data_IF_195928310690
#
_entry.id   IF_195928310690
#
_cell.length_a   1.000
_cell.length_b   1.000
_cell.length_c   1.000
_cell.angle_alpha   90.00
_cell.angle_beta   90.00
_cell.angle_gamma   90.00
#
_symmetry.space_group_name_H-M   'P 1'
#
loop_
_entity.id
_entity.type
_entity.pdbx_description
1 polymer ?
#
# COMPACT_ATOMS: atom_id res chain seq x y z
N UNK A 1 41.37 -29.04 -78.05
CA UNK A 1 42.30 -28.19 -77.44
C UNK A 1 41.19 -27.70 -75.64
N UNK A 2 41.68 -28.52 -74.70
CA UNK A 2 41.26 -28.82 -73.38
C UNK A 2 41.68 -27.16 -72.52
N UNK A 3 41.11 -26.74 -71.86
CA UNK A 3 41.54 -25.56 -70.70
C UNK A 3 40.91 -26.00 -69.69
N UNK A 4 41.12 -26.61 -68.44
CA UNK A 4 40.83 -26.65 -67.42
C UNK A 4 40.65 -25.30 -66.90
N UNK A 5 39.69 -25.02 -66.14
CA UNK A 5 39.62 -24.10 -65.37
C UNK A 5 39.56 -24.93 -63.35
N UNK A 6 40.62 -24.19 -62.89
CA UNK A 6 40.52 -24.85 -61.50
C UNK A 6 39.80 -23.60 -60.69
N UNK A 7 38.47 -24.33 -59.92
CA UNK A 7 37.90 -23.29 -59.00
C UNK A 7 38.64 -23.76 -57.45
N UNK A 8 38.64 -22.37 -57.11
CA UNK A 8 39.08 -22.26 -55.96
C UNK A 8 37.60 -21.92 -54.58
N UNK A 9 37.48 -23.08 -54.08
CA UNK A 9 36.35 -22.49 -52.82
C UNK A 9 37.70 -21.94 -52.02
N UNK A 10 36.68 -20.78 -51.37
CA UNK A 10 37.19 -19.80 -50.30
C UNK A 10 36.15 -20.41 -49.23
N UNK A 11 36.57 -20.98 -48.55
CA UNK A 11 35.69 -20.77 -47.39
C UNK A 11 35.45 -20.22 -46.65
N UNK A 12 34.27 -19.35 -46.32
CA UNK A 12 34.19 -18.19 -45.44
C UNK A 12 33.47 -18.65 -44.38
N UNK A 13 33.80 -18.64 -43.13
CA UNK A 13 34.13 -19.06 -41.92
C UNK A 13 32.53 -17.66 -41.30
N UNK A 14 32.11 -18.42 -41.18
CA UNK A 14 30.93 -17.40 -40.35
C UNK A 14 31.58 -17.58 -38.79
N UNK A 15 31.73 -16.39 -38.60
CA UNK A 15 32.07 -16.16 -37.31
C UNK A 15 30.87 -15.80 -36.74
N UNK A 16 29.56 -16.44 -35.88
CA UNK A 16 28.53 -16.05 -35.48
C UNK A 16 28.76 -15.30 -34.13
N UNK A 17 28.47 -14.40 -34.09
CA UNK A 17 28.60 -13.66 -32.76
C UNK A 17 26.94 -13.50 -31.74
N UNK A 18 27.64 -14.31 -31.24
CA UNK A 18 26.32 -14.36 -30.17
C UNK A 18 25.99 -12.98 -29.54
N UNK A 19 24.72 -12.31 -29.62
CA UNK A 19 24.47 -11.56 -29.23
C UNK A 19 24.24 -12.10 -27.65
N UNK A 20 24.64 -12.17 -26.54
CA UNK A 20 24.42 -12.10 -25.02
C UNK A 20 23.09 -11.78 -25.04
N UNK A 21 22.12 -12.00 -25.47
CA UNK A 21 20.80 -10.88 -24.65
C UNK A 21 21.24 -10.89 -23.13
N UNK A 22 21.81 -9.68 -23.06
CA UNK A 22 21.56 -8.78 -21.40
C UNK A 22 20.31 -8.84 -21.18
N UNK A 23 19.88 -9.45 -20.20
CA UNK A 23 18.40 -9.80 -19.57
C UNK A 23 18.62 -8.75 -18.97
N UNK A 24 17.74 -7.66 -19.07
CA UNK A 24 17.70 -7.01 -18.59
C UNK A 24 17.43 -6.86 -17.14
N UNK A 25 17.99 -6.87 -15.99
CA UNK A 25 17.26 -7.28 -14.81
C UNK A 25 16.73 -5.90 -14.50
N UNK A 26 15.09 -6.49 -14.23
CA UNK A 26 14.33 -5.64 -13.97
C UNK A 26 14.78 -4.81 -12.77
N UNK A 27 14.50 -3.40 -12.84
CA UNK A 27 14.73 -2.71 -12.52
C UNK A 27 14.82 -2.60 -10.86
N UNK A 28 15.57 -3.32 -9.96
CA UNK A 28 15.33 -3.76 -8.84
C UNK A 28 14.38 -2.21 -7.89
N UNK A 29 13.16 -2.50 -7.82
CA UNK A 29 12.48 -2.28 -6.92
C UNK A 29 13.17 -1.32 -6.15
N UNK A 30 13.91 0.06 -6.35
CA UNK A 30 14.08 0.67 -5.16
C UNK A 30 13.59 0.83 -3.94
N UNK A 31 13.14 -0.12 -3.02
CA UNK A 31 12.59 -0.30 -2.19
C UNK A 31 12.86 1.34 -1.32
N UNK A 32 12.11 1.98 -1.64
CA UNK A 32 11.81 3.01 -0.72
C UNK A 32 11.80 2.43 1.06
N UNK A 33 12.48 1.94 1.16
CA UNK A 33 12.63 1.56 2.47
C UNK A 33 12.79 2.51 3.31
N UNK A 34 12.20 3.38 3.79
CA UNK A 34 12.01 4.32 5.18
C UNK A 34 12.91 3.75 6.05
N UNK A 35 13.31 4.32 7.18
CA UNK A 35 14.11 4.15 8.40
C UNK A 35 13.29 3.42 9.00
N UNK A 36 14.02 2.00 9.74
CA UNK A 36 13.23 1.00 10.63
C UNK A 36 12.43 2.00 11.75
N UNK A 37 11.27 1.31 12.17
CA UNK A 37 10.61 2.03 13.44
C UNK A 37 9.14 0.95 13.70
N UNK A 38 8.88 1.58 14.91
CA UNK A 38 7.54 0.64 15.32
C UNK A 38 6.40 2.15 15.78
N UNK A 39 5.26 1.97 15.66
CA UNK A 39 4.43 2.91 15.85
C UNK A 39 2.97 2.52 16.10
N UNK A 40 1.64 2.78 16.20
CA UNK A 40 0.59 2.73 16.40
C UNK A 40 -0.03 3.37 15.53
N UNK A 41 -1.10 3.15 14.64
CA UNK A 41 -1.36 3.82 13.73
C UNK A 41 -3.25 3.75 14.00
N UNK A 42 -4.09 4.71 14.44
CA UNK A 42 -5.39 5.10 14.33
C UNK A 42 -6.06 5.78 13.34
N UNK A 43 -7.38 4.75 13.18
CA UNK A 43 -7.69 5.55 12.09
C UNK A 43 -9.05 5.48 12.79
N UNK A 44 -10.22 6.45 12.37
CA UNK A 44 -10.94 7.31 13.16
C UNK A 44 -11.75 7.91 11.92
N UNK A 45 -13.03 7.52 11.48
CA UNK A 45 -13.80 7.98 10.93
C UNK A 45 -15.25 8.53 11.14
N UNK A 46 -16.03 9.51 10.76
CA UNK A 46 -17.35 10.07 11.49
C UNK A 46 -17.57 10.29 10.36
N UNK A 47 -19.31 10.39 10.62
CA UNK A 47 -20.04 10.26 9.51
C UNK A 47 -21.54 11.35 10.14
N UNK A 48 -21.82 12.53 10.20
CA UNK A 48 -22.73 13.08 10.60
C UNK A 48 -24.01 13.23 9.72
N UNK A 49 -25.06 13.05 10.06
CA UNK A 49 -26.73 13.16 9.07
C UNK A 49 -27.46 14.24 9.51
N UNK A 50 -28.62 14.35 8.38
CA UNK A 50 -29.35 15.65 8.62
C UNK A 50 -30.09 16.03 10.14
N UNK A 51 -30.75 14.77 10.38
CA UNK A 51 -31.09 13.97 11.35
C UNK A 51 -30.71 14.39 12.82
N UNK A 52 -29.06 14.93 12.86
CA UNK A 52 -28.63 15.23 13.97
C UNK A 52 -27.96 14.12 14.70
N UNK A 53 -27.91 12.54 13.92
CA UNK A 53 -27.17 11.28 14.50
C UNK A 53 -25.94 11.59 13.52
N UNK A 54 -25.01 10.57 14.07
CA UNK A 54 -23.64 10.67 14.50
C UNK A 54 -23.17 9.12 14.23
N UNK A 55 -22.46 8.74 13.20
CA UNK A 55 -21.74 7.13 13.45
C UNK A 55 -20.81 7.44 13.27
N UNK A 56 -19.83 7.22 14.56
CA UNK A 56 -18.31 6.79 14.90
C UNK A 56 -17.70 5.55 14.45
N UNK A 57 -16.84 5.27 13.81
CA UNK A 57 -15.90 4.24 13.71
C UNK A 57 -14.09 4.48 14.18
N UNK A 58 -13.98 3.19 14.72
CA UNK A 58 -12.48 3.81 15.04
C UNK A 58 -11.49 2.29 14.47
N UNK A 59 -10.63 1.91 14.69
CA UNK A 59 -9.68 0.94 14.24
C UNK A 59 -8.33 1.31 14.81
N UNK A 60 -7.61 0.26 15.35
CA UNK A 60 -6.26 0.56 15.77
C UNK A 60 -5.05 -0.38 15.13
N UNK A 61 -4.29 -0.16 14.88
CA UNK A 61 -2.79 -1.26 14.53
C UNK A 61 -2.04 -0.83 14.80
N UNK A 62 -0.90 -1.97 15.51
CA UNK A 62 0.55 -1.53 15.98
C UNK A 62 1.25 -1.65 14.06
N UNK A 63 2.15 -1.25 13.88
CA UNK A 63 3.38 -1.31 12.84
C UNK A 63 4.49 -1.20 13.61
N UNK A 64 4.92 -2.41 12.79
CA UNK A 64 6.45 -2.28 13.02
C UNK A 64 6.93 -2.62 11.54
N UNK A 65 8.13 -1.95 11.19
CA UNK A 65 9.03 -2.31 10.08
C UNK A 65 10.40 -2.24 10.22
N UNK A 66 11.20 -2.77 9.80
CA UNK A 66 12.99 -3.45 9.64
C UNK A 66 13.79 -2.63 8.70
N UNK A 67 14.75 -2.90 9.13
CA UNK A 67 15.87 -2.15 7.94
C UNK A 67 16.07 -2.95 6.83
N UNK A 68 15.23 -4.79 6.45
CA UNK A 68 15.31 -5.39 5.55
C UNK A 68 13.73 -4.43 4.43
N UNK A 69 12.71 -3.91 5.40
CA UNK A 69 12.21 -3.35 4.83
C UNK A 69 10.91 -4.86 4.93
N UNK A 70 10.80 -5.58 5.76
CA UNK A 70 10.13 -6.55 6.47
C UNK A 70 8.91 -5.43 7.08
N UNK A 71 7.67 -6.01 6.66
CA UNK A 71 6.81 -5.16 7.85
C UNK A 71 6.11 -6.06 8.40
N UNK A 72 5.44 -5.89 9.59
CA UNK A 72 4.40 -6.75 10.65
C UNK A 72 3.51 -5.15 10.96
N UNK A 73 2.27 -5.97 10.46
CA UNK A 73 0.65 -5.12 11.12
C UNK A 73 -0.31 -5.78 11.95
N UNK A 74 -0.80 -5.89 13.25
CA UNK A 74 -1.55 -5.92 13.93
C UNK A 74 -2.04 -5.18 14.23
N UNK A 75 -3.88 -6.03 13.94
CA UNK A 75 -4.85 -4.76 13.59
C UNK A 75 -5.77 -5.63 14.59
N UNK A 76 -6.28 -5.02 15.95
CA UNK A 76 -7.22 -4.99 16.62
C UNK A 76 -8.62 -5.09 15.83
N UNK A 77 -9.09 -6.12 16.31
CA UNK A 77 -11.25 -5.91 15.33
C UNK A 77 -12.14 -5.12 17.00
N UNK A 78 -12.71 -4.40 16.12
CA UNK A 78 -13.44 -3.56 16.76
C UNK A 78 -14.53 -4.63 17.81
N UNK A 79 -15.09 -4.76 18.95
CA UNK A 79 -15.90 -5.68 19.80
C UNK A 79 -17.35 -6.00 18.79
N UNK A 80 -17.39 -4.89 18.34
CA UNK A 80 -18.98 -5.26 17.07
C UNK A 80 -18.68 -5.93 16.30
N UNK A 81 -17.38 -5.88 15.57
CA UNK A 81 -17.27 -7.03 14.09
C UNK A 81 -17.11 -8.46 15.13
N UNK A 82 -16.50 -8.29 16.16
CA UNK A 82 -16.08 -10.06 16.57
C UNK A 82 -17.66 -10.93 17.25
N UNK A 83 -18.25 -9.72 17.47
CA UNK A 83 -19.87 -10.06 18.04
C UNK A 83 -20.49 -10.79 16.96
N UNK A 84 -20.25 -10.17 15.84
CA UNK A 84 -21.01 -10.75 14.12
C UNK A 84 -20.24 -11.75 13.81
N UNK A 85 -18.93 -11.97 14.43
CA UNK A 85 -18.25 -12.81 13.77
C UNK A 85 -17.25 -13.54 14.82
N UNK A 86 -17.64 -14.44 15.50
CA UNK A 86 -16.90 -14.81 16.67
C UNK A 86 -15.80 -15.89 16.06
N UNK A 87 -16.05 -16.52 15.10
CA UNK A 87 -14.65 -17.48 14.94
C UNK A 87 -13.40 -16.17 13.89
N UNK A 88 -13.62 -15.13 13.95
CA UNK A 88 -12.51 -14.05 13.98
C UNK A 88 -11.41 -14.05 14.53
N UNK A 89 -10.43 -13.83 14.75
CA UNK A 89 -9.02 -13.59 14.80
C UNK A 89 -8.97 -11.98 16.15
N UNK A 90 -9.57 -11.88 17.14
CA UNK A 90 -9.34 -10.45 17.85
C UNK A 90 -8.39 -9.55 17.42
N UNK A 91 -7.18 -10.42 16.92
CA UNK A 91 -5.78 -9.62 16.34
C UNK A 91 -4.99 -10.29 15.07
N UNK A 92 -5.56 -9.78 14.12
CA UNK A 92 -5.27 -10.45 12.73
C UNK A 92 -4.02 -9.78 12.99
N UNK A 93 -2.55 -10.41 12.29
CA UNK A 93 -1.38 -9.98 12.18
C UNK A 93 -0.82 -10.67 11.11
N UNK A 94 -0.51 -9.81 10.23
CA UNK A 94 0.30 -10.01 9.09
C UNK A 94 1.74 -9.37 8.78
N UNK A 95 2.51 -10.09 8.65
CA UNK A 95 4.13 -10.23 8.47
C UNK A 95 4.41 -9.95 6.70
N UNK A 96 4.71 -9.11 5.84
CA UNK A 96 5.00 -8.85 4.59
C UNK A 96 6.78 -9.04 4.52
N UNK A 97 7.20 -9.52 4.20
CA UNK A 97 8.72 -10.01 3.35
C UNK A 97 9.29 -9.61 2.62
N UNK A 98 9.38 -8.51 2.14
CA UNK A 98 10.08 -8.04 0.62
C UNK A 98 11.07 -8.68 0.07
N UNK A 99 12.01 -9.72 1.14
CA UNK A 99 13.10 -10.56 0.67
C UNK A 99 13.15 -11.79 0.53
N UNK A 100 12.05 -12.64 1.16
CA UNK A 100 11.38 -13.22 0.14
C UNK A 100 10.55 -13.80 -1.11
N UNK A 101 10.04 -12.56 -0.09
CA UNK A 101 8.70 -11.88 -1.19
C UNK A 101 7.28 -12.47 -0.85
N UNK A 102 7.15 -13.11 0.45
CA UNK A 102 6.07 -14.17 1.07
C UNK A 102 5.09 -12.87 2.38
N UNK A 103 3.93 -13.54 2.00
CA UNK A 103 3.42 -12.73 3.19
C UNK A 103 2.62 -13.88 4.22
N UNK A 104 2.93 -13.41 5.17
CA UNK A 104 2.65 -14.55 6.24
C UNK A 104 1.38 -13.94 7.14
N UNK A 105 0.19 -14.89 7.19
CA UNK A 105 -0.87 -14.70 8.22
C UNK A 105 -0.77 -15.42 9.45
N UNK A 106 -0.43 -14.76 11.15
CA UNK A 106 -0.75 -15.45 11.97
C UNK A 106 -2.14 -15.60 12.44
N UNK A 107 -2.29 -16.72 12.48
CA UNK A 107 -3.47 -17.48 13.70
C UNK A 107 -3.72 -17.80 14.61
N UNK A 108 -4.03 -17.35 15.76
CA UNK A 108 -2.87 -17.05 17.35
C UNK A 108 -4.35 -18.23 17.53
N UNK A 109 -5.48 -18.75 17.10
CA UNK A 109 -5.89 -19.76 18.04
C UNK A 109 -5.87 -21.14 17.28
N UNK A 110 -5.64 -20.87 16.11
CA UNK A 110 -4.84 -22.42 15.59
C UNK A 110 -3.74 -22.59 15.93
N UNK A 111 -2.70 -21.74 16.16
CA UNK A 111 -1.55 -22.10 15.79
C UNK A 111 -1.20 -22.26 14.42
N UNK A 112 -1.55 -21.65 13.58
CA UNK A 112 -1.56 -21.87 12.18
C UNK A 112 -0.68 -20.71 11.46
N UNK A 113 0.10 -20.49 11.20
CA UNK A 113 0.98 -19.51 9.58
C UNK A 113 0.83 -20.29 8.37
N UNK A 114 -0.34 -19.08 7.71
CA UNK A 114 -0.46 -19.42 6.39
C UNK A 114 1.14 -18.26 5.64
N UNK A 115 1.44 -19.26 4.83
CA UNK A 115 2.52 -18.68 4.10
C UNK A 115 1.92 -18.38 2.28
N UNK A 116 1.82 -17.42 1.89
CA UNK A 116 1.19 -16.95 0.28
C UNK A 116 2.69 -16.46 0.00
N UNK A 117 3.17 -17.44 -1.18
CA UNK A 117 4.96 -16.79 -2.18
C UNK A 117 4.21 -15.96 -2.69
N UNK A 118 5.23 -15.12 -3.08
CA UNK A 118 5.24 -14.09 -3.89
C UNK A 118 4.12 -13.24 -3.92
N UNK A 119 3.55 -12.85 -2.55
CA UNK A 119 2.58 -12.17 -2.21
C UNK A 119 2.59 -11.21 -1.24
N UNK A 120 3.95 -10.70 -0.95
CA UNK A 120 5.01 -9.51 -0.39
C UNK A 120 3.58 -8.60 -0.84
N UNK A 121 3.16 -7.85 -0.34
CA UNK A 121 2.93 -6.26 -0.61
C UNK A 121 4.01 -5.42 -0.20
N UNK A 122 4.07 -4.31 -1.96
CA UNK A 122 4.74 -3.36 -1.73
C UNK A 122 4.85 -2.87 -0.04
N UNK A 123 5.93 -2.27 0.48
CA UNK A 123 6.07 -1.15 1.10
C UNK A 123 5.27 -0.51 1.82
N UNK A 124 4.58 -0.24 2.64
CA UNK A 124 4.29 0.82 3.01
C UNK A 124 3.96 2.14 2.16
N UNK A 125 2.67 2.26 1.33
CA UNK A 125 2.71 3.05 0.07
C UNK A 125 3.54 4.57 0.81
N UNK A 126 4.34 4.76 -0.03
CA UNK A 126 5.18 5.51 0.72
C UNK A 126 4.42 7.00 0.22
N UNK A 127 3.20 7.66 -0.96
CA UNK A 127 2.40 8.66 -1.16
C UNK A 127 1.09 8.18 -0.52
N UNK A 128 0.62 9.01 0.20
CA UNK A 128 -0.92 8.86 0.49
C UNK A 128 -1.63 9.54 -1.38
N UNK A 129 -1.77 7.75 -1.79
CA UNK A 129 -3.15 8.07 -3.45
C UNK A 129 -4.16 8.65 -2.40
N UNK A 130 -4.85 9.35 -3.12
CA UNK A 130 -5.91 10.12 -2.87
C UNK A 130 -6.90 8.82 -2.67
N UNK A 131 -8.13 8.38 -1.94
CA UNK A 131 -8.78 7.31 -1.60
C UNK A 131 -9.18 6.73 -2.68
N UNK A 132 -8.58 5.81 -3.11
CA UNK A 132 -8.57 5.21 -4.61
C UNK A 132 -9.96 4.98 -5.32
N UNK A 133 -11.01 4.54 -3.63
CA UNK A 133 -12.91 4.46 -4.18
C UNK A 133 -13.39 5.53 -4.11
N UNK A 134 -12.77 7.01 -4.14
CA UNK A 134 -13.56 8.69 -4.64
C UNK A 134 -12.90 8.23 -6.05
N UNK A 135 -11.62 8.18 -5.95
CA UNK A 135 -11.49 8.24 -7.42
C UNK A 135 -11.93 7.52 -8.49
N UNK A 136 -11.85 5.96 -7.97
CA UNK A 136 -12.77 5.30 -9.04
C UNK A 136 -14.11 5.60 -8.97
N UNK A 137 -14.65 6.63 -8.12
CA UNK A 137 -16.21 6.57 -8.44
C UNK A 137 -16.21 7.97 -9.05
N UNK A 138 -15.70 9.11 -8.93
CA UNK A 138 -15.59 10.27 -9.44
C UNK A 138 -14.94 9.74 -11.10
N UNK A 139 -14.66 9.35 -11.74
CA UNK A 139 -13.51 8.81 -13.06
C UNK A 139 -15.15 7.91 -13.36
N UNK A 140 -16.14 7.34 -12.70
CA UNK A 140 -17.41 6.83 -13.15
C UNK A 140 -18.07 7.54 -13.01
N UNK A 141 -18.32 8.37 -12.57
CA UNK A 141 -19.28 9.73 -12.94
C UNK A 141 -19.12 10.93 -13.80
N UNK A 142 -17.80 11.22 -13.75
CA UNK A 142 -17.36 12.18 -14.74
C UNK A 142 -16.69 12.00 -16.15
N UNK A 143 -16.40 10.78 -16.30
CA UNK A 143 -15.94 10.09 -17.40
C UNK A 143 -14.25 11.18 -17.59
N UNK A 144 -14.24 11.36 -18.96
CA UNK A 144 -13.97 12.53 -19.37
C UNK A 144 -13.53 13.96 -18.67
N UNK A 145 -14.86 14.24 -18.40
CA UNK A 145 -14.57 15.49 -17.54
C UNK A 145 -14.48 15.67 -16.07
N UNK A 146 -13.77 14.70 -15.61
CA UNK A 146 -13.52 14.53 -14.00
C UNK A 146 -11.99 16.03 -13.63
N UNK A 147 -12.84 16.73 -12.95
CA UNK A 147 -12.14 18.06 -11.73
C UNK A 147 -11.00 17.69 -11.76
N UNK A 148 -10.93 16.70 -11.23
CA UNK A 148 -9.74 16.16 -10.66
C UNK A 148 -9.50 16.62 -9.43
N UNK A 149 -8.14 16.70 -8.49
CA UNK A 149 -7.90 16.85 -7.65
C UNK A 149 -6.85 18.64 -7.47
N UNK A 150 -7.25 19.48 -6.86
CA UNK A 150 -6.57 20.75 -6.91
C UNK A 150 -5.44 19.94 -6.81
N UNK A 151 -4.07 21.11 -7.28
CA UNK A 151 -2.67 21.56 -7.21
C UNK A 151 -2.36 21.58 -5.66
N UNK A 152 -1.52 20.59 -5.10
CA UNK A 152 -1.78 20.37 -3.21
C UNK A 152 -1.14 22.15 -3.23
N UNK A 153 -1.96 22.62 -1.80
CA UNK A 153 -1.62 23.29 -1.02
C UNK A 153 -0.24 23.29 -0.35
N UNK A 154 0.75 23.76 0.11
CA UNK A 154 1.79 23.27 1.42
C UNK A 154 1.14 23.56 2.77
N UNK A 155 1.24 22.61 3.49
CA UNK A 155 0.64 23.34 5.02
C UNK A 155 2.30 23.15 6.07
N UNK A 156 3.38 23.38 5.15
CA UNK A 156 4.98 23.60 5.65
C UNK A 156 5.18 22.14 6.65
N UNK A 157 5.85 22.41 7.71
CA UNK A 157 6.84 21.04 8.52
C UNK A 157 5.63 21.14 9.77
N UNK A 158 5.92 19.85 10.30
CA UNK A 158 5.07 19.58 11.39
C UNK A 158 5.77 18.28 11.82
N UNK A 159 6.10 18.78 13.35
CA UNK A 159 6.82 16.98 14.05
C UNK A 159 5.73 16.55 14.98
N UNK A 160 5.92 14.84 14.66
CA UNK A 160 5.09 14.03 15.06
C UNK A 160 6.20 12.59 15.82
N UNK A 161 5.70 12.92 17.07
CA UNK A 161 6.80 12.17 18.19
C UNK A 161 7.91 11.87 17.31
N UNK A 162 8.73 13.22 17.80
CA UNK A 162 10.17 13.68 17.15
C UNK A 162 10.50 13.68 15.79
N UNK A 163 9.53 13.01 14.95
CA UNK A 163 10.18 12.80 13.23
C UNK A 163 9.19 13.68 12.44
N UNK A 164 9.75 14.02 11.43
CA UNK A 164 9.50 15.52 10.47
C UNK A 164 8.77 14.78 9.39
N UNK A 165 7.59 15.70 9.53
CA UNK A 165 6.95 15.78 7.98
C UNK A 165 6.25 16.90 7.46
N UNK A 166 6.63 17.07 5.97
CA UNK A 166 6.04 18.20 5.13
C UNK A 166 4.21 17.38 4.99
N UNK A 167 3.65 18.61 5.13
CA UNK A 167 2.31 18.60 5.11
C UNK A 167 1.47 18.90 3.93
N UNK A 168 0.74 18.68 2.97
CA UNK A 168 -0.12 19.19 2.16
C UNK A 168 -1.57 19.27 2.32
N UNK A 169 -2.33 20.33 1.75
CA UNK A 169 -3.44 19.90 1.27
C UNK A 169 -3.89 20.05 0.13
N UNK A 170 -5.02 19.44 -0.06
CA UNK A 170 -5.81 19.46 -1.66
C UNK A 170 -7.26 18.99 -1.17
N UNK A 171 -7.92 19.76 -2.43
CA UNK A 171 -9.40 19.32 -2.67
C UNK A 171 -10.20 18.74 -3.98
N UNK A 172 -10.95 18.20 -3.71
CA UNK A 172 -12.06 17.36 -5.13
C UNK A 172 -13.25 18.56 -4.70
N UNK A 173 -13.44 19.11 -6.03
CA UNK A 173 -14.61 19.80 -6.30
C UNK A 173 -15.73 19.12 -7.16
N UNK A 174 -16.94 18.70 -6.45
CA UNK A 174 -18.27 18.25 -7.34
C UNK A 174 -18.96 19.15 -7.33
N UNK A 175 -18.95 19.91 -8.64
CA UNK A 175 -19.78 20.97 -8.75
C UNK A 175 -21.38 20.79 -8.50
N UNK A 176 -22.53 21.22 -8.27
CA UNK A 176 -23.79 21.59 -8.18
C UNK A 176 -24.06 20.60 -9.85
N UNK A 177 -25.12 19.74 -9.79
CA UNK A 177 -25.90 19.03 -10.55
C UNK A 177 -25.53 17.86 -11.33
N UNK A 178 -23.69 17.66 -10.65
CA UNK A 178 -22.81 16.73 -11.22
C UNK A 178 -23.09 15.41 -10.76
N UNK A 179 -23.91 14.75 -9.64
CA UNK A 179 -24.33 13.88 -9.36
C UNK A 179 -25.56 13.60 -8.65
N UNK A 180 -26.71 14.75 -9.70
CA UNK A 180 -27.90 15.07 -8.89
C UNK A 180 -27.81 15.88 -7.53
N UNK A 181 -26.54 16.69 -7.35
CA UNK A 181 -26.88 17.47 -5.99
C UNK A 181 -27.13 18.69 -6.08
N UNK A 182 -27.97 18.99 -5.36
CA UNK A 182 -28.16 20.75 -5.79
C UNK A 182 -27.15 21.60 -5.34
N UNK A 183 -26.07 21.71 -4.50
CA UNK A 183 -25.03 22.35 -3.86
C UNK A 183 -23.41 21.50 -4.40
N UNK A 184 -22.98 22.76 -4.61
CA UNK A 184 -21.31 22.02 -4.59
C UNK A 184 -20.89 21.04 -3.26
N UNK A 185 -20.43 19.96 -3.80
CA UNK A 185 -19.91 19.29 -3.02
C UNK A 185 -17.98 19.65 -2.72
N UNK A 186 -17.48 19.84 -1.59
CA UNK A 186 -15.92 19.35 -1.99
C UNK A 186 -15.41 18.79 -0.65
N UNK A 187 -14.69 17.71 -1.01
CA UNK A 187 -13.59 16.93 -0.22
C UNK A 187 -12.77 17.30 0.30
N UNK A 188 -12.31 18.18 1.35
CA UNK A 188 -10.59 17.91 1.42
C UNK A 188 -9.97 17.15 2.41
N UNK A 189 -8.20 16.87 1.72
CA UNK A 189 -7.54 16.08 2.45
C UNK A 189 -6.41 16.82 2.74
N UNK A 190 -6.09 16.81 3.85
CA UNK A 190 -4.71 16.62 4.03
C UNK A 190 -4.01 15.73 4.73
N UNK A 191 -2.55 15.51 3.97
CA UNK A 191 -1.35 14.45 4.76
C UNK A 191 0.12 15.09 4.83
N UNK A 192 0.72 14.04 5.62
CA UNK A 192 1.67 14.69 6.68
C UNK A 192 2.87 13.18 5.92
N UNK A 193 3.76 13.69 5.42
CA UNK A 193 4.82 12.79 4.47
C UNK A 193 5.84 12.76 5.28
N UNK A 194 6.44 11.94 6.15
CA UNK A 194 7.64 11.90 6.28
C UNK A 194 8.81 11.37 5.12
N UNK A 195 9.73 12.16 5.08
CA UNK A 195 11.16 11.65 4.16
C UNK A 195 11.90 10.88 5.13
N UNK A 196 12.15 10.69 6.35
CA UNK A 196 13.03 10.13 6.94
C UNK A 196 12.41 8.47 7.18
N UNK A 197 10.86 8.50 7.14
CA UNK A 197 10.29 7.33 7.51
C UNK A 197 9.73 6.57 5.93
N UNK A 198 9.70 7.71 4.83
CA UNK A 198 9.27 7.09 3.84
C UNK A 198 7.65 6.87 3.54
N UNK A 199 7.24 7.42 4.53
CA UNK A 199 5.42 7.44 4.84
C UNK A 199 4.66 8.39 4.99
N UNK A 200 3.44 8.22 4.60
CA UNK A 200 2.81 9.11 5.47
C UNK A 200 2.27 9.12 6.44
N UNK A 201 2.09 9.76 7.75
CA UNK A 201 2.48 9.54 8.94
C UNK A 201 0.74 10.19 9.73
N UNK A 202 0.32 10.98 8.83
CA UNK A 202 -1.01 11.48 9.49
C UNK A 202 -1.58 11.89 8.39
N UNK A 203 -3.19 11.66 8.00
CA UNK A 203 -4.00 11.88 7.04
C UNK A 203 -5.68 12.15 7.37
N UNK A 204 -6.21 13.41 7.11
CA UNK A 204 -7.47 13.19 7.43
C UNK A 204 -8.29 14.40 6.30
N UNK A 205 -9.52 14.03 6.65
CA UNK A 205 -10.47 14.63 5.44
C UNK A 205 -11.62 15.04 5.83
N UNK A 206 -12.14 15.83 5.02
CA UNK A 206 -13.38 16.05 5.36
C UNK A 206 -14.18 16.31 4.11
N UNK A 207 -15.64 16.06 4.60
CA UNK A 207 -16.54 16.47 3.27
C UNK A 207 -17.55 17.31 3.51
N UNK A 208 -18.15 18.19 2.92
CA UNK A 208 -19.29 18.96 2.73
C UNK A 208 -20.70 18.19 2.93
N UNK A 209 -20.96 16.82 2.64
CA UNK A 209 -22.01 16.10 2.78
C UNK A 209 -21.52 15.52 4.27
N UNK A 210 -20.80 15.64 5.20
CA UNK A 210 -20.67 15.55 6.49
C UNK A 210 -20.63 14.43 7.00
N UNK A 211 -19.14 13.80 6.47
CA UNK A 211 -17.87 12.83 6.07
C UNK A 211 -16.83 13.54 6.84
N UNK A 212 -16.18 12.97 7.71
CA UNK A 212 -14.66 13.14 8.07
C UNK A 212 -13.69 11.68 8.47
N UNK A 213 -12.34 11.95 8.06
CA UNK A 213 -11.41 10.60 8.36
C UNK A 213 -10.79 10.90 8.95
N UNK A 214 -9.82 10.43 9.73
CA UNK A 214 -8.30 10.61 10.25
C UNK A 214 -7.88 9.40 10.33
N UNK A 215 -6.48 9.42 10.00
CA UNK A 215 -5.74 8.46 10.00
C UNK A 215 -4.21 8.73 10.46
N UNK A 216 -3.56 8.28 11.75
CA UNK A 216 -2.40 8.87 12.33
C UNK A 216 -1.49 7.82 13.01
N UNK A 217 0.04 8.05 12.67
CA UNK A 217 0.88 7.32 13.36
C UNK A 217 1.09 8.05 14.57
N UNK A 218 0.85 7.37 15.93
CA UNK A 218 1.48 7.66 17.11
C UNK A 218 2.40 6.36 17.74
N UNK A 219 2.77 7.63 18.93
CA UNK A 219 3.92 6.36 20.07
C UNK A 219 5.25 5.89 18.61
N UNK A 220 5.68 6.80 18.19
CA UNK A 220 6.87 6.69 17.26
C UNK A 220 7.92 6.30 17.63
N UNK A 221 8.42 5.02 17.63
CA UNK A 221 9.54 4.48 18.15
C UNK A 221 10.71 4.32 17.25
N UNK A 222 11.78 5.06 17.02
CA UNK A 222 13.13 4.96 15.64
C UNK A 222 13.63 3.64 15.64
N UNK A 223 14.37 3.00 15.25
CA UNK A 223 15.21 1.92 15.34
C UNK A 223 14.69 0.24 14.87
N UNK A 224 15.40 -0.51 15.28
CA UNK A 224 15.15 -1.88 14.30
C UNK A 224 14.54 -2.42 15.46
N UNK A 225 12.57 -3.17 15.22
CA UNK A 225 12.12 -3.90 16.13
C UNK A 225 12.85 -5.04 16.25
N UNK A 226 12.41 -5.71 17.49
CA UNK A 226 12.85 -7.19 17.93
C UNK A 226 12.51 -8.44 16.40
N UNK A 227 13.95 -8.52 15.98
CA UNK A 227 13.79 -9.57 14.81
C UNK A 227 12.57 -10.85 14.93
N UNK A 228 12.39 -10.92 16.04
CA UNK A 228 11.27 -12.07 16.26
C UNK A 228 9.97 -11.50 15.79
N UNK A 229 9.73 -10.82 16.10
CA UNK A 229 8.48 -10.18 15.30
C UNK A 229 7.94 -10.40 14.05
N UNK A 230 9.08 -10.50 13.06
CA UNK A 230 8.87 -11.08 11.93
C UNK A 230 9.14 -12.31 11.72
N UNK A 231 9.42 -13.42 12.69
CA UNK A 231 8.99 -14.84 12.22
C UNK A 231 7.98 -15.73 12.54
N UNK A 232 7.66 -16.69 11.48
CA UNK A 232 6.64 -17.65 12.14
C UNK A 232 7.32 -17.51 13.53
N UNK A 233 6.08 -18.08 14.82
CA UNK A 233 6.58 -18.48 16.19
C UNK A 233 6.51 -20.00 16.54
N UNK A 234 7.85 -20.61 16.57
CA UNK A 234 7.98 -22.04 16.88
C UNK A 234 6.99 -22.72 17.55
N UNK A 235 5.89 -22.49 17.91
CA UNK A 235 4.69 -23.01 18.13
C UNK A 235 3.75 -23.29 17.64
N UNK A 236 4.12 -22.58 16.17
CA UNK A 236 2.78 -22.52 14.96
C UNK A 236 3.51 -23.87 13.95
N UNK A 237 2.03 -23.95 12.98
CA UNK A 237 2.18 -25.04 12.14
C UNK A 237 2.31 -24.32 10.73
N UNK A 238 3.15 -24.51 9.99
CA UNK A 238 3.42 -23.55 9.35
C UNK A 238 2.38 -24.55 8.06
N UNK A 239 1.59 -23.26 7.12
CA UNK A 239 0.76 -24.10 6.03
C UNK A 239 1.96 -23.02 4.44
N UNK A 240 1.85 -23.85 3.56
CA UNK A 240 2.78 -23.00 2.13
C UNK A 240 1.49 -23.17 0.74
N UNK A 241 0.98 -22.05 0.80
CA UNK A 241 -0.44 -21.55 -0.23
C UNK A 241 0.94 -20.66 -1.41
N UNK A 242 0.26 -21.06 -2.48
CA UNK A 242 0.75 -20.72 -3.77
C UNK A 242 0.24 -19.48 -4.16
N UNK A 243 0.96 -18.50 -4.82
CA UNK A 243 0.43 -17.08 -5.20
C UNK A 243 -1.23 -17.38 -5.93
N UNK A 244 -2.22 -17.07 -5.55
CA UNK A 244 -3.58 -16.82 -6.41
C UNK A 244 -3.12 -16.70 -7.69
N UNK A 245 -3.32 -17.13 -8.89
CA UNK A 245 -3.03 -16.51 -10.17
C UNK A 245 -4.02 -15.62 -10.11
N UNK A 246 -3.97 -14.51 -10.62
CA UNK A 246 -5.27 -13.42 -11.29
C UNK A 246 -5.23 -14.32 -12.53
N UNK A 247 -6.72 -14.87 -12.91
CA UNK A 247 -7.43 -14.90 -13.77
C UNK A 247 -7.51 -13.79 -14.90
N UNK A 248 -6.99 -14.25 -16.13
CA UNK A 248 -6.90 -13.31 -17.02
C UNK A 248 -8.43 -13.20 -17.68
N UNK A 249 -8.19 -11.96 -17.31
CA UNK A 249 -9.74 -11.27 -17.78
C UNK A 249 -9.95 -11.62 -18.77
N UNK A 250 -10.66 -12.28 -19.26
CA UNK A 250 -11.89 -12.95 -20.50
C UNK A 250 -12.13 -11.52 -21.37
N UNK A 251 -11.13 -10.98 -22.36
CA UNK A 251 -11.72 -9.97 -23.27
C UNK A 251 -12.61 -10.24 -23.86
#
# INVERSE_FOLDING_TARGET
>A
MNTRLLALCTVIGLVGSQAALAQAEAPAIASFIGEPFSGVRTNQGARNFVDGNRIDRGASERLYRDGQGRTRVERELPPQVLANNPRMEPVQVTINDPVSGDRIELHAQTKTAIVVHGAAAPALPAQAEAPKIFVMFARHLYGANDPGWSKPVSLGEKSFDGVRATGQRQQYPVPAGAIGNEKPITLTVEQWFSPELSLVIAKSGTSTLGGEFSNQIENIVRGEPNPSLFQIPSDYTRVDVPRPQRQAAVR
#
